data_IF_020134423795
#
_entry.id   IF_020134423795
#
_cell.length_a   1.000
_cell.length_b   1.000
_cell.length_c   1.000
_cell.angle_alpha   90.00
_cell.angle_beta   90.00
_cell.angle_gamma   90.00
#
_symmetry.space_group_name_H-M   'P 1'
#
loop_
_entity.id
_entity.type
_entity.pdbx_description
1 polymer ?
#
# COMPACT_ATOMS: atom_id res chain seq x y z
N UNK A 1 13.05 -8.22 1.30
CA UNK A 1 13.09 -8.17 2.67
C UNK A 1 12.11 -7.34 3.17
N UNK A 2 10.82 -7.01 3.80
CA UNK A 2 10.32 -5.65 4.00
C UNK A 2 10.81 -5.45 5.35
N UNK A 3 12.15 -5.59 5.96
CA UNK A 3 12.49 -5.61 7.24
C UNK A 3 13.40 -4.23 6.55
N UNK A 4 14.38 -5.01 5.81
CA UNK A 4 15.27 -3.89 5.04
C UNK A 4 14.70 -2.50 4.71
N UNK A 5 13.10 -2.99 3.86
CA UNK A 5 12.87 -1.50 3.21
C UNK A 5 12.19 -1.15 4.43
N UNK A 6 11.74 -1.52 5.47
CA UNK A 6 11.59 -0.49 6.34
C UNK A 6 12.84 0.11 7.00
N UNK A 7 13.74 -0.32 7.37
CA UNK A 7 15.35 0.35 7.76
C UNK A 7 15.59 1.26 6.79
N UNK A 8 15.26 1.04 5.47
CA UNK A 8 15.64 2.40 4.67
C UNK A 8 14.99 3.11 4.80
N UNK A 9 13.65 3.10 4.52
CA UNK A 9 12.64 4.14 4.74
C UNK A 9 12.91 4.71 5.94
N UNK A 10 13.19 4.21 7.13
CA UNK A 10 13.65 4.61 8.28
C UNK A 10 14.61 5.92 8.12
N UNK A 11 15.79 5.15 8.02
CA UNK A 11 17.38 5.33 7.96
C UNK A 11 17.57 6.66 7.23
N UNK A 12 16.89 6.89 6.03
CA UNK A 12 17.18 7.64 4.75
C UNK A 12 15.59 9.12 4.80
N UNK A 13 14.89 8.66 6.13
CA UNK A 13 14.25 10.03 6.11
C UNK A 13 12.79 9.93 4.96
N UNK A 14 13.12 8.72 4.14
CA UNK A 14 11.75 8.61 2.69
C UNK A 14 10.59 8.72 3.27
N UNK A 15 10.12 8.51 4.08
CA UNK A 15 9.00 8.25 4.55
C UNK A 15 8.30 7.75 6.47
N UNK A 16 7.64 6.84 6.29
CA UNK A 16 7.28 6.27 7.61
C UNK A 16 6.38 5.02 7.24
N UNK A 17 5.98 3.75 8.72
CA UNK A 17 5.46 3.01 8.68
C UNK A 17 4.97 3.12 9.54
N UNK A 18 2.99 3.29 9.30
CA UNK A 18 2.17 3.41 9.80
C UNK A 18 1.51 1.59 10.16
N UNK A 19 1.31 1.66 11.73
CA UNK A 19 0.68 0.20 12.17
C UNK A 19 -0.51 -0.14 12.44
N UNK A 20 -1.29 -1.19 12.00
CA UNK A 20 -2.48 -1.00 12.60
C UNK A 20 -2.53 -1.72 13.35
N UNK A 21 -3.43 -1.74 14.38
CA UNK A 21 -3.22 -2.84 16.25
C UNK A 21 -4.80 -2.45 16.71
N UNK A 22 -4.47 -4.01 17.63
CA UNK A 22 -5.89 -3.94 17.70
C UNK A 22 -6.18 -4.77 19.32
N UNK A 23 -6.05 -3.62 20.29
CA UNK A 23 -5.24 -4.52 21.58
C UNK A 23 -3.79 -4.42 21.53
N UNK A 24 -3.48 -5.62 21.49
CA UNK A 24 -1.70 -5.57 21.48
C UNK A 24 -1.43 -6.37 20.14
N UNK A 25 -2.55 -6.83 19.34
CA UNK A 25 -1.92 -7.43 18.16
C UNK A 25 -1.83 -6.76 16.54
N UNK A 26 -0.21 -7.08 16.26
CA UNK A 26 -0.53 -6.64 15.00
C UNK A 26 -1.64 -6.82 13.87
N UNK A 27 -2.63 -5.74 13.46
CA UNK A 27 -3.55 -6.35 12.19
C UNK A 27 -2.97 -5.88 10.33
N UNK A 28 -2.45 -5.25 10.59
CA UNK A 28 -1.61 -4.76 9.43
C UNK A 28 -0.96 -3.86 9.60
N UNK A 29 -0.39 -3.24 8.24
CA UNK A 29 1.14 -2.31 8.60
C UNK A 29 1.14 -2.00 6.81
N UNK A 30 1.26 -0.61 6.66
CA UNK A 30 1.86 0.37 5.64
C UNK A 30 2.98 0.91 5.33
N UNK A 31 3.59 0.81 4.71
CA UNK A 31 5.28 1.20 3.96
C UNK A 31 5.13 2.76 3.31
N UNK A 32 5.03 4.13 3.25
CA UNK A 32 4.92 5.36 2.52
C UNK A 32 5.91 6.05 2.35
N UNK A 33 6.16 6.37 1.41
CA UNK A 33 7.02 7.88 0.49
C UNK A 33 6.33 8.78 0.85
N UNK A 34 6.98 9.79 1.37
CA UNK A 34 6.96 10.98 1.22
C UNK A 34 7.51 12.25 -0.13
N UNK A 35 7.09 13.18 -0.68
CA UNK A 35 8.15 14.26 -1.26
C UNK A 35 9.32 14.63 -1.01
N UNK A 36 10.65 14.20 -1.77
CA UNK A 36 11.70 14.85 -1.13
C UNK A 36 12.93 13.83 -1.80
N UNK A 37 13.89 13.22 -0.91
CA UNK A 37 15.06 12.31 -1.87
C UNK A 37 14.11 10.54 -2.36
N UNK A 38 12.52 10.92 -1.77
CA UNK A 38 11.86 9.34 -2.24
C UNK A 38 11.32 9.72 -3.69
N UNK A 39 10.80 8.15 -3.79
CA UNK A 39 10.32 8.54 -5.08
C UNK A 39 8.60 8.56 -5.35
N UNK A 40 8.41 9.68 -4.13
CA UNK A 40 7.28 9.98 -4.14
C UNK A 40 6.84 11.29 -4.88
N UNK A 41 6.39 11.11 -5.62
CA UNK A 41 5.68 12.44 -6.81
C UNK A 41 5.71 13.73 -5.97
N UNK A 42 5.68 15.33 -6.34
CA UNK A 42 6.10 16.33 -5.49
C UNK A 42 4.00 16.15 -5.00
N UNK A 43 3.93 16.76 -3.80
CA UNK A 43 1.90 16.79 -3.64
C UNK A 43 1.34 14.99 -3.45
N UNK A 44 2.45 14.37 -3.42
CA UNK A 44 1.57 13.53 -3.37
C UNK A 44 2.52 12.18 -2.30
N UNK A 45 1.54 11.76 -1.33
CA UNK A 45 1.96 10.03 -0.40
C UNK A 45 1.94 9.15 -1.32
N UNK A 46 3.00 8.65 -1.60
CA UNK A 46 3.06 7.12 -2.43
C UNK A 46 3.39 6.06 -1.18
N UNK A 47 2.05 4.71 -1.04
CA UNK A 47 2.42 3.44 -0.95
C UNK A 47 3.04 2.53 -0.89
N UNK A 48 4.40 2.14 -0.04
CA UNK A 48 5.42 1.52 -1.35
C UNK A 48 4.60 -0.13 -1.03
N UNK A 49 4.06 -0.24 0.14
CA UNK A 49 3.95 -1.86 0.43
C UNK A 49 2.45 -1.76 1.68
N UNK A 50 1.31 -2.40 1.92
CA UNK A 50 0.36 -2.28 2.58
C UNK A 50 -0.25 -4.24 2.75
N UNK A 51 -0.40 -4.40 3.71
CA UNK A 51 -1.03 -5.49 4.32
C UNK A 51 -1.64 -5.88 5.32
N UNK A 52 -2.89 -6.71 5.30
CA UNK A 52 -3.51 -7.24 6.20
C UNK A 52 -3.23 -8.49 5.98
N UNK A 53 -3.26 -8.79 7.81
CA UNK A 53 -3.12 -10.24 7.97
C UNK A 53 -4.15 -10.94 7.20
N UNK A 54 -3.82 -12.09 6.46
CA UNK A 54 -4.41 -13.22 5.46
C UNK A 54 -5.11 -13.75 6.64
N UNK A 55 -5.19 -14.21 8.03
CA UNK A 55 -6.04 -14.48 9.01
C UNK A 55 -7.05 -13.40 9.04
N UNK A 56 -7.04 -12.57 8.69
CA UNK A 56 -7.85 -11.65 9.41
C UNK A 56 -8.58 -11.02 8.58
N UNK A 57 -8.65 -11.00 7.06
CA UNK A 57 -9.14 -9.99 5.56
C UNK A 57 -10.25 -9.23 5.88
N UNK A 58 -10.89 -8.89 6.71
CA UNK A 58 -11.85 -7.58 6.88
C UNK A 58 -11.31 -6.65 6.31
N UNK A 59 -12.34 -6.42 5.20
CA UNK A 59 -12.32 -4.81 4.75
C UNK A 59 -12.00 -3.76 5.00
N UNK A 60 -12.47 -3.65 6.52
CA UNK A 60 -13.00 -2.62 7.30
C UNK A 60 -10.96 -2.21 7.65
N UNK A 61 -10.58 -3.16 8.16
CA UNK A 61 -8.86 -3.04 8.35
C UNK A 61 -8.48 -2.00 7.33
N UNK A 62 -8.56 -3.19 6.22
CA UNK A 62 -7.57 -2.06 5.11
C UNK A 62 -7.74 -0.64 4.48
N UNK A 63 -9.84 -0.64 4.89
CA UNK A 63 -10.10 1.24 5.11
C UNK A 63 -9.70 1.93 6.27
N UNK A 64 -9.67 0.83 7.14
CA UNK A 64 -9.07 1.58 8.17
C UNK A 64 -7.39 2.88 7.89
N UNK A 65 -6.40 1.78 7.48
CA UNK A 65 -5.23 2.18 6.71
C UNK A 65 -5.20 2.70 5.84
N UNK A 66 -6.30 3.06 5.06
CA UNK A 66 -6.13 3.99 3.57
C UNK A 66 -6.67 5.00 4.29
N UNK A 67 -7.72 5.21 5.41
CA UNK A 67 -8.03 6.11 5.55
C UNK A 67 -6.57 7.50 6.39
N UNK A 68 -6.51 6.31 7.44
CA UNK A 68 -5.13 6.86 7.95
C UNK A 68 -3.75 7.57 7.25
N UNK A 69 -3.54 7.14 5.92
CA UNK A 69 -3.11 7.34 5.29
C UNK A 69 -3.79 8.57 4.78
N UNK A 70 -4.22 9.03 3.94
CA UNK A 70 -5.29 10.01 3.62
C UNK A 70 -4.96 11.33 4.43
N UNK A 71 -5.90 10.85 5.78
CA UNK A 71 -4.97 11.87 7.27
C UNK A 71 -3.67 12.36 6.85
N UNK A 72 -2.94 11.52 6.97
CA UNK A 72 -1.39 11.57 7.34
C UNK A 72 -0.77 12.54 5.91
N UNK A 73 -1.53 12.73 4.47
CA UNK A 73 -1.41 13.05 3.11
C UNK A 73 -1.66 14.42 3.44
N UNK A 74 -3.00 14.84 3.57
CA UNK A 74 -3.60 16.18 3.96
C UNK A 74 -3.35 16.73 5.55
N UNK A 75 -2.83 16.13 6.28
CA UNK A 75 -1.92 16.93 7.54
C UNK A 75 -0.50 17.35 7.10
N UNK A 76 -0.37 16.65 6.15
CA UNK A 76 1.10 17.39 5.58
C UNK A 76 1.00 17.88 4.09
N UNK A 77 0.03 18.46 4.22
CA UNK A 77 -0.65 19.28 2.80
C UNK A 77 -0.01 19.07 1.71
N UNK A 78 0.08 17.29 1.49
CA UNK A 78 0.10 16.32 0.28
C UNK A 78 -1.62 17.17 -0.23
N UNK A 79 -1.98 16.60 -1.52
CA UNK A 79 -3.11 16.40 -2.24
C UNK A 79 -3.65 15.09 -2.70
N UNK A 80 -2.45 14.36 -2.77
CA UNK A 80 -2.84 13.06 -3.79
C UNK A 80 -1.92 11.44 -2.74
N UNK A 81 -2.80 10.87 -2.86
CA UNK A 81 -2.10 9.20 -2.29
C UNK A 81 -2.15 8.49 -3.43
N UNK A 82 -0.95 7.75 -3.85
CA UNK A 82 -0.64 7.02 -5.01
C UNK A 82 -0.92 5.86 -4.61
N UNK A 83 -1.61 4.82 -4.47
CA UNK A 83 -1.67 3.46 -4.23
C UNK A 83 -1.43 2.39 -5.65
N UNK A 84 -0.14 1.67 -5.15
CA UNK A 84 -0.40 0.63 -6.53
C UNK A 84 -0.72 -0.52 -6.04
N UNK A 85 -1.36 -1.20 -7.08
CA UNK A 85 -2.32 -2.56 -6.96
C UNK A 85 -1.99 -3.69 -7.82
N UNK A 86 -2.04 -4.70 -7.78
CA UNK A 86 -1.69 -5.67 -8.68
C UNK A 86 -3.19 -6.28 -8.34
N UNK A 87 -3.99 -6.52 -9.70
CA UNK A 87 -5.11 -6.90 -9.97
C UNK A 87 -5.69 -8.46 -8.98
N UNK A 88 -4.32 -8.71 -9.28
CA UNK A 88 -4.74 -10.72 -8.06
C UNK A 88 -4.90 -10.09 -6.83
N UNK A 89 -5.23 -9.57 -5.96
CA UNK A 89 -5.22 -8.72 -5.10
C UNK A 89 -6.92 -7.84 -5.03
N UNK A 90 -7.90 -8.89 -5.66
CA UNK A 90 -9.02 -8.03 -6.66
C UNK A 90 -9.88 -7.39 -5.51
N UNK A 91 -9.92 -8.01 -4.04
CA UNK A 91 -10.80 -7.02 -3.05
C UNK A 91 -9.82 -5.93 -2.88
N UNK A 92 -8.94 -5.81 -2.45
CA UNK A 92 -7.87 -4.68 -2.30
C UNK A 92 -8.13 -3.81 -3.83
N UNK A 93 -8.10 -3.80 -4.99
CA UNK A 93 -8.80 -3.47 -6.23
C UNK A 93 -9.75 -2.48 -5.84
N UNK A 94 -10.69 -3.55 -5.77
CA UNK A 94 -12.11 -2.79 -5.20
C UNK A 94 -12.34 -1.98 -4.52
N UNK A 95 -11.50 -2.06 -3.33
CA UNK A 95 -11.41 -1.34 -2.09
C UNK A 95 -11.45 0.08 -2.66
N UNK A 96 -9.73 0.65 -3.13
CA UNK A 96 -9.64 1.49 -3.71
C UNK A 96 -10.33 1.92 -4.49
N UNK A 97 -10.99 1.40 -5.46
CA UNK A 97 -12.56 2.00 -6.15
C UNK A 97 -13.34 2.59 -5.89
N UNK A 98 -13.73 1.84 -4.60
CA UNK A 98 -15.48 2.17 -3.42
C UNK A 98 -14.68 3.90 -2.79
N UNK A 99 -13.38 3.60 -2.40
CA UNK A 99 -12.70 4.79 -1.81
C UNK A 99 -12.52 6.16 -2.69
N UNK A 100 -12.90 5.91 -4.07
CA UNK A 100 -13.17 6.99 -4.96
C UNK A 100 -11.42 7.16 -5.90
N UNK A 101 -10.55 5.95 -5.79
CA UNK A 101 -9.48 6.43 -6.61
C UNK A 101 -9.60 5.90 -7.96
N UNK A 102 -9.08 6.82 -8.43
CA UNK A 102 -8.73 6.58 -10.40
C UNK A 102 -7.93 6.26 -10.79
N UNK A 103 -7.94 5.19 -11.71
CA UNK A 103 -6.48 4.58 -12.50
C UNK A 103 -5.86 5.72 -13.31
N UNK A 104 -4.21 5.62 -13.30
CA UNK A 104 -3.61 7.03 -13.57
C UNK A 104 -2.75 6.18 -14.95
N UNK A 105 -2.55 4.84 -14.58
CA UNK A 105 -1.83 4.11 -15.46
C UNK A 105 -2.04 2.71 -15.22
N UNK A 106 -1.58 1.88 -16.06
CA UNK A 106 -1.21 0.67 -16.11
C UNK A 106 -0.09 -0.11 -16.50
N UNK A 107 0.24 -0.97 -15.74
CA UNK A 107 1.55 -1.73 -15.93
C UNK A 107 0.97 -3.44 -16.16
N UNK A 108 1.79 -3.53 -16.95
CA UNK A 108 1.44 -5.40 -17.47
C UNK A 108 3.06 -5.83 -17.09
N UNK A 109 2.83 -6.86 -16.08
CA UNK A 109 3.62 -8.22 -15.39
C UNK A 109 3.48 -9.28 -16.69
N UNK A 110 4.63 -9.29 -17.22
CA UNK A 110 4.90 -10.39 -18.32
C UNK A 110 6.20 -11.39 -17.73
N UNK A 111 5.90 -12.72 -17.73
CA UNK A 111 6.27 -13.98 -17.68
C UNK A 111 7.31 -14.74 -18.10
N UNK A 112 8.24 -15.31 -18.07
CA UNK A 112 8.60 -16.32 -19.09
C UNK A 112 8.75 -17.89 -18.53
N UNK A 113 7.91 -18.66 -19.42
CA UNK A 113 7.74 -19.83 -19.43
C UNK A 113 6.20 -19.85 -18.62
N UNK A 114 6.10 -21.32 -17.83
CA UNK A 114 5.08 -21.96 -17.19
C UNK A 114 5.21 -21.88 -15.77
N UNK A 115 4.96 -20.89 -15.33
CA UNK A 115 4.91 -20.13 -14.11
C UNK A 115 3.26 -20.23 -13.26
N UNK A 116 3.17 -20.93 -13.08
CA UNK A 116 1.48 -21.07 -11.80
C UNK A 116 1.34 -19.41 -11.61
N UNK A 117 0.36 -19.05 -11.76
CA UNK A 117 -0.56 -17.23 -11.30
C UNK A 117 -0.63 -17.61 -9.78
N UNK A 118 0.17 -16.39 -9.25
CA UNK A 118 -0.36 -16.09 -8.17
C UNK A 118 -1.70 -15.18 -7.89
N UNK A 119 -3.03 -15.79 -7.65
CA UNK A 119 -4.49 -15.45 -7.37
C UNK A 119 -4.76 -15.62 -6.12
N UNK A 120 -4.79 -14.38 -5.20
CA UNK A 120 -4.90 -14.29 -3.66
C UNK A 120 -5.96 -13.06 -3.88
N UNK A 121 -7.01 -13.49 -4.40
CA UNK A 121 -8.26 -12.34 -4.92
C UNK A 121 -8.62 -11.71 -3.19
N UNK A 122 -9.07 -12.26 -2.12
CA UNK A 122 -8.90 -11.76 -1.37
C UNK A 122 -8.21 -11.92 0.16
N UNK A 123 -7.08 -11.46 -0.87
CA UNK A 123 -5.91 -10.72 0.36
C UNK A 123 -5.94 -9.48 -0.03
N UNK A 124 -5.50 -8.77 1.29
CA UNK A 124 -5.90 -7.17 1.34
C UNK A 124 -4.25 -6.64 1.41
N UNK A 125 -3.72 -6.22 -0.01
CA UNK A 125 -2.27 -6.13 -0.17
C UNK A 125 -2.70 -4.84 -0.96
N UNK A 126 -1.25 -4.40 -0.85
CA UNK A 126 -0.70 -3.39 -2.21
C UNK A 126 0.40 -3.33 -1.86
N UNK A 127 1.12 -3.37 -3.11
CA UNK A 127 2.54 -4.35 -3.63
C UNK A 127 2.85 -2.97 -4.47
N UNK A 128 3.92 -2.47 -4.89
CA UNK A 128 5.02 -2.02 -5.80
C UNK A 128 6.26 -2.49 -6.21
N UNK A 129 5.29 -3.78 -7.02
CA UNK A 129 6.49 -4.33 -7.52
C UNK A 129 7.05 -3.89 -8.76
N UNK A 130 8.05 -3.38 -8.55
CA UNK A 130 8.97 -2.73 -10.25
C UNK A 130 10.47 -2.90 -9.83
#
# INVERSE_FOLDING_TARGET
>A
DLAKEVEIVDGLALGDTLLLERGRELIGFAIYHIPGVSEAPQGSLYVKFLAIDFRRRKPEYFHALMASLEELAGGAGLKRVIAPVYTAYWTAYQGLLERGYSIDFTMVRMKLGKIEEYERPTDLVLDDWR
#
